data_IF_993476295056
#
_entry.id   IF_993476295056
#
_cell.length_a   1.000
_cell.length_b   1.000
_cell.length_c   1.000
_cell.angle_alpha   90.00
_cell.angle_beta   90.00
_cell.angle_gamma   90.00
#
_symmetry.space_group_name_H-M   'P 1'
#
loop_
_entity.id
_entity.type
_entity.pdbx_description
1 polymer ?
#
# COMPACT_ATOMS: atom_id res chain seq x y z
N UNK A 1 26.81 12.16 0.58
CA UNK A 1 25.25 11.35 -0.21
C UNK A 1 24.53 10.46 0.03
N UNK A 2 23.53 10.60 0.67
CA UNK A 2 22.55 9.61 1.17
C UNK A 2 21.61 8.64 0.16
N UNK A 3 21.62 7.69 -0.24
CA UNK A 3 21.45 7.14 -1.49
C UNK A 3 19.95 6.91 -0.35
N UNK A 4 18.78 7.56 -0.79
CA UNK A 4 17.40 7.23 -0.96
C UNK A 4 17.14 5.78 -1.13
N UNK A 5 17.29 5.10 -0.14
CA UNK A 5 17.38 3.36 -0.17
C UNK A 5 15.91 3.18 -0.34
N UNK A 6 15.03 3.83 0.55
CA UNK A 6 13.74 3.39 0.56
C UNK A 6 12.32 4.37 -0.21
N UNK A 7 11.40 3.58 -0.25
CA UNK A 7 10.15 4.53 -0.91
C UNK A 7 8.95 4.71 -0.14
N UNK A 8 8.25 5.75 -0.02
CA UNK A 8 7.06 5.60 0.36
C UNK A 8 5.63 5.39 -0.61
N UNK A 9 4.80 4.21 0.12
CA UNK A 9 3.56 3.52 -0.95
C UNK A 9 2.47 4.55 -0.57
N UNK A 10 1.71 4.87 -1.50
CA UNK A 10 0.68 5.85 -1.44
C UNK A 10 -0.75 5.32 -0.71
N UNK A 11 0.05 3.60 0.32
CA UNK A 11 -1.43 3.87 1.24
C UNK A 11 -1.57 1.69 1.44
N UNK A 12 -1.81 1.72 2.66
CA UNK A 12 -1.89 0.45 3.31
C UNK A 12 -2.37 -0.96 2.17
N UNK A 13 -3.16 -0.28 1.52
CA UNK A 13 -2.81 -1.61 0.11
C UNK A 13 -2.29 -2.01 -0.51
N UNK A 14 -1.39 -1.14 -1.03
CA UNK A 14 -0.14 -1.52 -2.16
C UNK A 14 0.33 -1.98 -1.21
N UNK A 15 1.00 -1.73 0.51
CA UNK A 15 2.11 -2.63 1.53
C UNK A 15 1.55 -3.72 1.74
N UNK A 16 0.23 -4.05 1.66
CA UNK A 16 -0.86 -4.99 1.88
C UNK A 16 -0.22 -6.14 0.77
N UNK A 17 -0.30 -5.80 -0.27
CA UNK A 17 -0.47 -6.85 -1.56
C UNK A 17 1.18 -6.46 -1.93
N UNK A 18 2.37 -5.80 -1.73
CA UNK A 18 3.70 -5.98 -2.14
C UNK A 18 4.35 -7.05 -0.27
N UNK A 19 3.36 -6.76 0.66
CA UNK A 19 4.29 -7.69 1.63
C UNK A 19 3.69 -9.43 1.49
N UNK A 20 2.65 -9.68 0.53
CA UNK A 20 2.06 -11.27 0.73
C UNK A 20 2.55 -11.47 -0.72
N UNK A 21 3.66 -10.54 -1.62
CA UNK A 21 3.94 -11.13 -2.51
C UNK A 21 5.60 -11.17 -2.11
N UNK A 22 6.03 -11.19 -0.79
CA UNK A 22 7.37 -11.37 0.09
C UNK A 22 8.43 -10.16 -0.18
N UNK A 23 7.88 -8.78 -0.46
CA UNK A 23 9.18 -7.76 0.14
C UNK A 23 8.81 -7.14 0.98
N UNK A 24 9.89 -6.81 1.94
CA UNK A 24 9.95 -5.87 2.95
C UNK A 24 8.83 -4.74 2.89
N UNK A 25 8.53 -4.54 3.64
CA UNK A 25 7.70 -3.17 3.94
C UNK A 25 7.85 -2.84 5.26
N UNK A 26 8.51 -1.62 5.84
CA UNK A 26 8.73 -1.38 7.00
C UNK A 26 7.50 -0.67 7.25
N UNK A 27 6.78 -0.22 8.51
CA UNK A 27 6.05 0.72 8.66
C UNK A 27 6.59 1.62 10.14
N UNK A 28 6.63 2.64 9.49
CA UNK A 28 6.56 4.19 10.70
C UNK A 28 5.86 4.68 10.83
N UNK A 29 5.66 5.37 12.23
CA UNK A 29 4.73 5.95 12.89
C UNK A 29 5.22 7.28 13.10
N UNK A 30 4.55 7.91 12.33
CA UNK A 30 5.41 9.35 13.06
C UNK A 30 4.60 9.92 14.10
N UNK A 31 5.03 11.41 14.42
CA UNK A 31 4.79 12.08 15.97
C UNK A 31 3.39 12.37 16.04
N UNK A 32 2.51 12.59 14.90
CA UNK A 32 1.42 12.87 14.50
C UNK A 32 0.27 11.66 14.58
N UNK A 33 1.00 10.58 14.74
CA UNK A 33 0.25 9.03 14.56
C UNK A 33 -0.22 8.93 13.10
N UNK A 34 0.41 9.04 12.00
CA UNK A 34 0.39 8.74 10.69
C UNK A 34 1.29 8.01 10.67
N UNK A 35 1.06 6.54 9.98
CA UNK A 35 1.38 5.55 9.70
C UNK A 35 1.99 5.99 7.90
N UNK A 36 3.23 5.66 7.94
CA UNK A 36 4.01 5.66 6.64
C UNK A 36 4.27 4.06 6.14
N UNK A 37 4.66 3.30 4.79
CA UNK A 37 4.89 2.49 4.48
C UNK A 37 5.72 2.87 4.11
N UNK A 38 7.12 2.24 4.24
CA UNK A 38 8.27 2.39 3.42
C UNK A 38 8.65 0.96 2.89
N UNK A 39 9.30 0.68 1.33
CA UNK A 39 9.90 -0.38 0.89
C UNK A 39 11.31 -0.14 0.05
N UNK A 40 12.17 -1.23 -0.31
CA UNK A 40 13.46 -0.61 -0.24
C UNK A 40 12.88 -0.80 -2.18
N UNK A 41 13.68 0.56 -2.70
CA UNK A 41 13.71 1.15 -3.83
C UNK A 41 15.01 -0.04 -4.90
N UNK A 42 13.90 -1.03 -5.67
CA UNK A 42 14.22 -2.21 -6.48
C UNK A 42 13.27 -2.18 -7.78
N UNK A 43 14.32 -2.46 -9.10
CA UNK A 43 13.26 -3.07 -9.97
C UNK A 43 12.24 -3.61 -9.86
N UNK A 44 12.43 -4.73 -9.15
CA UNK A 44 11.58 -6.00 -8.80
C UNK A 44 10.53 -5.10 -7.80
N UNK A 45 10.71 -4.20 -6.85
CA UNK A 45 9.70 -3.28 -6.00
C UNK A 45 8.44 -2.55 -6.96
N UNK A 46 9.32 -2.12 -7.30
CA UNK A 46 8.70 -0.78 -8.83
C UNK A 46 7.76 -1.61 -9.48
N UNK A 47 8.65 -2.94 -10.15
CA UNK A 47 7.54 -3.82 -10.77
C UNK A 47 6.12 -4.05 -10.94
N UNK A 48 6.45 -4.49 -9.19
CA UNK A 48 5.28 -5.29 -8.77
C UNK A 48 4.34 -4.11 -7.93
N UNK A 49 4.68 -2.84 -7.74
CA UNK A 49 3.85 -1.57 -7.67
C UNK A 49 2.94 -0.82 -8.52
N UNK A 50 3.70 -0.69 -9.99
CA UNK A 50 2.88 -1.56 -11.35
C UNK A 50 1.61 -2.25 -11.51
N UNK A 51 2.60 -3.73 -11.18
CA UNK A 51 1.09 -4.51 -11.17
C UNK A 51 0.20 -4.76 -10.18
N UNK A 52 0.47 -3.60 -8.86
CA UNK A 52 -0.75 -3.52 -8.22
C UNK A 52 -1.72 -2.03 -8.60
N UNK A 53 -1.04 -1.56 -9.78
CA UNK A 53 -2.13 -0.12 -9.85
C UNK A 53 -2.94 -0.76 -11.54
N UNK A 54 -2.05 -1.48 -12.34
CA UNK A 54 -2.98 -2.42 -13.22
C UNK A 54 -3.84 -3.83 -12.68
N UNK A 55 -3.58 -4.35 -11.75
CA UNK A 55 -4.52 -5.57 -11.94
C UNK A 55 -5.83 -4.69 -11.42
N UNK A 56 -6.27 -4.65 -12.54
CA UNK A 56 -8.34 -4.95 -12.50
C UNK A 56 -8.71 -5.09 -11.06
N UNK A 57 -8.88 -6.66 -10.75
CA UNK A 57 -9.37 -7.24 -9.92
C UNK A 57 -8.86 -7.33 -8.56
N UNK A 58 -8.02 -6.55 -8.25
CA UNK A 58 -7.13 -5.99 -7.04
C UNK A 58 -7.68 -4.62 -6.59
N UNK A 59 -7.91 -3.46 -7.84
CA UNK A 59 -8.12 -2.40 -7.91
C UNK A 59 -9.95 -2.55 -7.32
N UNK A 60 -10.91 -3.51 -7.77
CA UNK A 60 -12.43 -3.57 -7.95
C UNK A 60 -12.36 -4.07 -6.78
N UNK A 61 -11.95 -4.84 -5.98
CA UNK A 61 -11.67 -5.37 -4.38
C UNK A 61 -11.72 -4.42 -3.95
N UNK A 62 -10.75 -3.54 -4.01
CA UNK A 62 -10.40 -2.69 -3.19
C UNK A 62 -11.43 -1.25 -2.75
N UNK A 63 -12.24 -1.35 -4.30
CA UNK A 63 -13.12 -0.24 -4.44
C UNK A 63 -14.61 -1.11 -3.63
N UNK A 64 -14.68 -2.12 -4.17
CA UNK A 64 -16.20 -2.58 -3.19
C UNK A 64 -15.91 -2.74 -2.02
N UNK A 65 -14.60 -3.29 -1.16
CA UNK A 65 -14.35 -3.46 -0.05
C UNK A 65 -14.36 -1.74 1.06
N UNK A 66 -14.40 -0.62 0.17
CA UNK A 66 -14.36 0.89 0.21
C UNK A 66 -15.71 0.79 0.49
N UNK A 67 -16.45 0.94 -0.69
CA UNK A 67 -17.97 0.96 -0.54
C UNK A 67 -18.54 0.25 0.65
N UNK A 68 -18.54 -0.81 0.62
CA UNK A 68 -19.45 -1.53 1.87
C UNK A 68 -18.87 -0.48 3.41
N UNK A 69 -17.42 -0.45 3.62
CA UNK A 69 -17.38 0.22 4.73
C UNK A 69 -18.27 1.09 4.76
N UNK A 70 -17.86 2.23 3.64
CA UNK A 70 -19.09 3.86 3.98
C UNK A 70 -20.31 3.07 3.79
N UNK A 71 -20.68 2.34 3.45
CA UNK A 71 -22.60 1.86 3.65
C UNK A 71 -22.65 1.56 5.05
N UNK A 72 -21.70 0.52 5.59
CA UNK A 72 -21.69 0.13 7.20
C UNK A 72 -21.79 1.51 7.75
N UNK A 73 -20.53 2.49 7.68
CA UNK A 73 -21.13 3.81 8.78
C UNK A 73 -22.08 4.55 8.95
N UNK A 74 -23.59 4.36 7.92
CA UNK A 74 -24.76 4.89 7.64
C UNK A 74 -25.81 4.31 8.45
N UNK A 75 -25.35 2.80 8.28
CA UNK A 75 -26.10 1.57 9.23
C UNK A 75 -26.54 2.77 10.77
N UNK A 76 -27.80 2.81 10.91
CA UNK A 76 -27.99 3.37 12.43
C UNK A 76 -27.99 2.55 13.51
#
# INVERSE_FOLDING_TARGET
MSVEMFTELEGRDEAAFLSVRGFDVEVERDEQRKYSFLVPRTPATEAARREFAEDESVQRFIQARRQLKAAMRLLP
#
